data_IF_409880879228
#
_entry.id   IF_409880879228
#
_cell.length_a   1.000
_cell.length_b   1.000
_cell.length_c   1.000
_cell.angle_alpha   90.00
_cell.angle_beta   90.00
_cell.angle_gamma   90.00
#
_symmetry.space_group_name_H-M   'P 1'
#
loop_
_entity.id
_entity.type
_entity.pdbx_description
1 polymer ?
#
# COMPACT_ATOMS: atom_id res chain seq x y z
N UNK A 1 -0.78 -26.50 0.20
CA UNK A 1 -1.30 -25.41 -0.85
C UNK A 1 -0.78 -24.17 0.10
N UNK A 2 -0.30 -24.09 1.54
CA UNK A 2 -0.31 -22.98 2.18
C UNK A 2 1.44 -22.54 2.40
N UNK A 3 2.38 -23.67 2.04
CA UNK A 3 4.05 -23.26 1.58
C UNK A 3 3.69 -23.06 0.47
N UNK A 4 2.95 -23.16 -0.57
CA UNK A 4 3.20 -22.25 -1.90
C UNK A 4 3.06 -20.92 -2.17
N UNK A 5 1.91 -20.97 -0.93
CA UNK A 5 1.96 -19.41 -0.73
C UNK A 5 2.40 -18.86 -0.22
N UNK A 6 3.48 -19.22 1.10
CA UNK A 6 4.61 -18.61 1.52
C UNK A 6 5.97 -18.49 0.71
N UNK A 7 5.90 -19.37 -0.53
CA UNK A 7 7.15 -19.61 -1.01
C UNK A 7 6.93 -17.99 -2.48
N UNK A 8 5.73 -17.71 -2.91
CA UNK A 8 5.02 -16.86 -3.82
C UNK A 8 5.07 -15.69 -2.88
N UNK A 9 4.76 -15.71 -1.87
CA UNK A 9 4.69 -14.13 -1.12
C UNK A 9 6.15 -13.52 -0.69
N UNK A 10 6.77 -14.46 -0.59
CA UNK A 10 8.13 -14.37 -0.20
C UNK A 10 9.27 -13.90 -1.71
N UNK A 11 9.11 -14.43 -2.32
CA UNK A 11 9.17 -14.25 -4.17
C UNK A 11 8.84 -12.62 -4.69
N UNK A 12 7.58 -12.69 -4.63
CA UNK A 12 6.98 -11.27 -4.90
C UNK A 12 7.38 -10.11 -3.65
N UNK A 13 7.56 -10.54 -2.70
CA UNK A 13 8.76 -9.28 -1.92
C UNK A 13 9.48 -8.85 -2.26
N UNK A 14 10.62 -10.12 -2.33
CA UNK A 14 12.37 -9.85 -2.65
C UNK A 14 11.96 -9.08 -3.99
N UNK A 15 11.55 -9.20 -5.26
CA UNK A 15 11.64 -8.54 -6.67
C UNK A 15 10.76 -7.13 -6.01
N UNK A 16 9.48 -6.64 -5.48
CA UNK A 16 8.96 -5.47 -5.69
C UNK A 16 9.51 -4.61 -4.52
N UNK A 17 9.18 -3.16 -4.32
CA UNK A 17 9.67 -2.23 -3.72
C UNK A 17 8.24 -1.58 -3.65
N UNK A 18 7.80 -1.74 -2.17
CA UNK A 18 6.72 -1.44 -1.89
C UNK A 18 7.28 0.58 -1.34
N UNK A 19 6.14 1.47 -1.46
CA UNK A 19 6.45 2.67 -0.92
C UNK A 19 6.37 3.11 0.62
N UNK A 20 6.95 3.68 1.15
CA UNK A 20 7.18 3.72 2.19
C UNK A 20 5.96 4.35 3.47
N UNK A 21 4.88 5.09 2.32
CA UNK A 21 3.50 5.61 2.51
C UNK A 21 2.54 4.66 2.20
N UNK A 22 2.89 3.18 1.66
CA UNK A 22 1.97 2.24 1.90
C UNK A 22 2.14 1.20 3.48
N UNK A 23 0.93 1.06 3.97
CA UNK A 23 0.52 0.57 5.09
C UNK A 23 0.32 -1.38 5.18
N UNK A 24 -1.06 -0.83 4.72
CA UNK A 24 -2.10 -2.15 4.82
C UNK A 24 -1.18 -3.51 4.55
N UNK A 25 -0.49 -3.43 3.14
CA UNK A 25 0.41 -4.60 2.95
C UNK A 25 1.58 -4.60 3.25
N UNK A 26 1.60 -4.05 3.89
CA UNK A 26 3.69 -3.87 4.00
C UNK A 26 4.22 -4.70 5.25
N UNK A 27 5.36 -5.45 5.71
CA UNK A 27 5.30 -6.25 6.62
C UNK A 27 5.74 -5.41 8.02
N UNK A 28 5.95 -3.92 7.96
CA UNK A 28 6.53 -3.04 8.89
C UNK A 28 5.21 -1.63 9.35
N UNK A 29 4.43 -1.80 8.73
CA UNK A 29 3.06 -0.80 8.93
C UNK A 29 1.70 -1.44 8.82
N UNK A 30 1.34 -1.50 9.84
CA UNK A 30 -0.11 -1.32 10.25
C UNK A 30 -1.04 -0.20 9.62
N UNK A 31 -2.51 -0.47 9.90
CA UNK A 31 -3.55 0.83 9.38
C UNK A 31 -3.29 1.60 10.35
N UNK A 32 -2.98 1.23 11.87
CA UNK A 32 -3.01 2.33 12.92
C UNK A 32 -1.73 2.94 12.30
N UNK A 33 -0.36 2.58 11.94
CA UNK A 33 0.68 3.48 11.46
C UNK A 33 0.22 4.15 10.37
N UNK A 34 -0.35 3.88 9.15
CA UNK A 34 -1.39 4.37 8.46
C UNK A 34 -2.12 5.66 8.59
N UNK A 35 -3.20 5.55 9.86
CA UNK A 35 -3.78 6.67 10.30
C UNK A 35 -2.87 7.73 10.79
N UNK A 36 -1.96 7.31 11.58
CA UNK A 36 -1.09 7.84 12.77
C UNK A 36 -0.40 8.99 10.82
N UNK A 37 0.37 8.23 10.50
CA UNK A 37 1.00 9.13 9.44
C UNK A 37 0.04 9.96 8.47
N UNK A 38 -0.68 9.79 8.24
CA UNK A 38 -2.12 10.86 7.75
C UNK A 38 -2.11 12.31 8.77
N UNK A 39 -2.27 11.69 10.08
CA UNK A 39 -2.82 13.00 10.92
C UNK A 39 -1.73 13.36 11.58
N UNK A 40 0.21 12.92 11.36
CA UNK A 40 0.90 14.02 11.20
C UNK A 40 0.87 14.81 9.94
N UNK A 41 0.48 14.42 8.75
CA UNK A 41 1.01 15.07 7.88
C UNK A 41 -0.02 16.53 7.71
N UNK A 42 -1.33 16.22 7.98
CA UNK A 42 -2.38 17.01 8.60
C UNK A 42 -1.83 17.90 9.59
N UNK A 43 -1.58 18.27 10.27
CA UNK A 43 -0.67 18.26 11.51
C UNK A 43 0.32 19.22 10.85
N UNK A 44 1.70 18.88 10.61
CA UNK A 44 2.81 19.68 10.16
C UNK A 44 2.24 20.63 8.68
N UNK A 45 0.93 20.60 8.22
CA UNK A 45 0.67 21.43 7.20
C UNK A 45 0.35 22.92 7.64
N UNK A 46 -0.88 22.29 8.88
CA UNK A 46 -1.34 22.79 9.66
C UNK A 46 -0.86 23.90 10.51
N UNK A 47 0.38 23.63 11.06
CA UNK A 47 1.66 24.58 11.84
C UNK A 47 2.69 25.00 10.85
N UNK A 48 2.62 25.02 9.81
CA UNK A 48 3.21 25.69 8.34
C UNK A 48 2.26 26.93 7.62
N UNK A 49 0.83 26.77 8.51
CA UNK A 49 -0.26 27.41 7.48
C UNK A 49 -0.16 27.49 6.10
N UNK A 50 0.06 25.70 5.70
CA UNK A 50 -0.03 25.44 4.21
C UNK A 50 -1.50 24.87 4.08
N UNK A 51 -2.00 24.85 2.83
CA UNK A 51 -3.44 24.82 2.63
C UNK A 51 -2.88 22.81 2.35
N UNK A 52 -3.64 22.01 2.87
CA UNK A 52 -3.85 20.42 2.80
C UNK A 52 -5.31 20.23 2.29
N UNK A 53 -5.25 19.49 0.54
CA UNK A 53 -6.41 19.04 0.28
C UNK A 53 -6.35 17.06 0.35
N UNK A 54 -6.95 16.90 1.21
CA UNK A 54 -6.96 15.27 1.44
C UNK A 54 -7.89 14.68 0.66
N UNK A 55 -7.89 14.10 -0.57
CA UNK A 55 -8.55 12.91 -1.25
C UNK A 55 -8.83 11.51 -0.79
N UNK A 56 -9.86 11.21 -0.93
CA UNK A 56 -10.36 9.72 -0.50
C UNK A 56 -10.33 9.19 -1.96
N UNK A 57 -9.70 7.93 -2.44
CA UNK A 57 -9.79 7.16 -3.33
C UNK A 57 -9.32 5.47 -2.87
N UNK A 58 -10.90 4.62 -3.53
CA UNK A 58 -11.28 3.50 -3.56
C UNK A 58 -11.29 2.98 -4.76
N UNK A 59 -10.94 1.55 -4.74
CA UNK A 59 -11.04 0.56 -5.92
C UNK A 59 -12.22 -0.45 -5.76
N UNK A 60 -13.45 0.01 -6.60
CA UNK A 60 -14.58 -1.21 -6.00
C UNK A 60 -13.37 -2.92 -6.53
N UNK A 61 -13.63 -3.55 -5.63
CA UNK A 61 -13.36 -5.11 -5.92
C UNK A 61 -11.55 -5.76 -6.62
N UNK A 62 -10.78 -4.30 -5.77
CA UNK A 62 -9.80 -4.37 -6.80
C UNK A 62 -9.10 -5.75 -6.53
N UNK A 63 -9.44 -6.57 -6.06
CA UNK A 63 -8.45 -7.75 -5.95
C UNK A 63 -8.86 -8.34 -7.36
N UNK A 64 -10.54 -8.71 -7.23
CA UNK A 64 -11.43 -9.13 -7.98
C UNK A 64 -11.45 -9.13 -9.14
N UNK A 65 -10.88 -7.52 -9.61
CA UNK A 65 -10.50 -7.03 -11.27
C UNK A 65 -9.46 -7.09 -12.09
N UNK A 66 -8.27 -7.40 -11.44
CA UNK A 66 -7.07 -7.56 -11.70
C UNK A 66 -6.76 -8.80 -12.59
N UNK A 67 -6.76 -8.31 -14.20
CA UNK A 67 -6.84 -9.14 -14.83
C UNK A 67 -5.37 -9.90 -14.90
N UNK A 68 -4.85 -11.38 -14.83
CA UNK A 68 -3.76 -12.12 -14.58
C UNK A 68 -2.62 -11.79 -15.95
N UNK A 69 -2.77 -11.03 -17.53
CA UNK A 69 -1.68 -10.25 -18.02
C UNK A 69 -0.98 -9.44 -17.39
N UNK A 70 -1.74 -8.55 -16.63
CA UNK A 70 -1.33 -7.55 -15.74
C UNK A 70 -0.34 -8.36 -14.98
N UNK A 71 -0.74 -8.82 -13.96
CA UNK A 71 -0.23 -9.57 -12.50
C UNK A 71 1.20 -9.92 -13.80
N UNK A 72 1.05 -10.73 -14.62
CA UNK A 72 2.17 -11.24 -15.33
C UNK A 72 3.55 -10.45 -15.96
N UNK A 73 2.80 -8.95 -16.47
CA UNK A 73 3.27 -8.20 -16.84
C UNK A 73 3.89 -7.35 -16.01
N UNK A 74 3.94 -6.87 -14.69
CA UNK A 74 4.52 -6.33 -13.65
C UNK A 74 5.14 -7.01 -12.86
N UNK A 75 5.33 -8.98 -12.84
CA UNK A 75 6.23 -9.18 -12.44
C UNK A 75 7.35 -9.62 -12.82
N UNK A 76 7.40 -8.97 -14.05
CA UNK A 76 8.58 -9.67 -15.40
C UNK A 76 9.36 -8.36 -15.29
#
# INVERSE_FOLDING_TARGET
MEIFKRIVDYGVRDITRVSTNQCVSAANCGTTDGTHATRLSIEKHREKQKPLHPAFLDLEKAIDHVSNKFISYALR
#
